data_IF_710179708951
#
_entry.id   IF_710179708951
#
_cell.length_a   1.000
_cell.length_b   1.000
_cell.length_c   1.000
_cell.angle_alpha   90.00
_cell.angle_beta   90.00
_cell.angle_gamma   90.00
#
_symmetry.space_group_name_H-M   'P 1'
#
loop_
_entity.id
_entity.type
_entity.pdbx_description
1 polymer ?
#
# COMPACT_ATOMS: atom_id res chain seq x y z
N UNK A 1 8.74 13.29 -3.24
CA UNK A 1 8.36 13.14 -4.80
C UNK A 1 7.03 12.85 -5.23
N UNK A 2 7.15 13.63 -6.46
CA UNK A 2 5.39 13.65 -6.99
C UNK A 2 4.19 12.36 -7.36
N UNK A 3 3.61 12.21 -7.06
CA UNK A 3 2.99 10.49 -6.37
C UNK A 3 2.80 10.70 -8.00
N UNK A 4 3.55 9.10 -9.13
CA UNK A 4 3.31 8.48 -9.85
C UNK A 4 2.13 8.31 -9.93
N UNK A 5 1.85 8.15 -11.19
CA UNK A 5 0.28 8.11 -11.99
C UNK A 5 0.04 6.32 -11.43
N UNK A 6 -1.24 5.78 -11.22
CA UNK A 6 -1.43 4.44 -11.39
C UNK A 6 -1.31 3.68 -12.28
N UNK A 7 -0.60 2.71 -12.73
CA UNK A 7 -0.62 1.50 -13.77
C UNK A 7 -1.64 1.53 -14.64
N UNK A 8 -1.55 1.36 -16.19
CA UNK A 8 -1.76 1.31 -16.95
C UNK A 8 -2.84 0.21 -17.03
N UNK A 9 -4.39 -0.26 -17.81
CA UNK A 9 -4.40 -1.78 -18.42
C UNK A 9 -5.93 -1.82 -17.14
N UNK A 10 -6.76 -0.89 -16.77
CA UNK A 10 -7.78 -1.28 -15.93
C UNK A 10 -8.28 0.00 -15.67
N UNK A 11 -9.45 0.43 -15.51
CA UNK A 11 -10.42 1.97 -14.70
C UNK A 11 -9.77 2.01 -12.88
N UNK A 12 -9.40 2.74 -12.80
CA UNK A 12 -9.57 2.83 -11.36
C UNK A 12 -10.35 4.02 -11.00
N UNK A 13 -11.82 3.76 -9.83
CA UNK A 13 -12.14 4.55 -9.52
C UNK A 13 -11.82 5.79 -8.73
N UNK A 14 -12.74 6.83 -7.88
CA UNK A 14 -11.55 7.68 -7.33
C UNK A 14 -11.23 7.11 -6.37
N UNK A 15 -11.86 6.21 -5.14
CA UNK A 15 -11.40 5.90 -4.19
C UNK A 15 -10.02 5.30 -4.09
N UNK A 16 -9.91 4.54 -5.26
CA UNK A 16 -9.05 3.85 -5.64
C UNK A 16 -7.86 4.94 -5.43
N UNK A 17 -7.86 5.70 -6.24
CA UNK A 17 -6.80 6.63 -6.87
C UNK A 17 -6.48 7.89 -5.32
N UNK A 18 -8.10 7.65 -4.10
CA UNK A 18 -7.56 8.64 -3.28
C UNK A 18 -6.41 7.54 -1.92
N UNK A 19 -7.15 6.47 -2.24
CA UNK A 19 -6.04 5.38 -1.39
C UNK A 19 -4.40 5.85 -2.53
N UNK A 20 -4.26 5.17 -3.11
CA UNK A 20 -3.27 5.27 -4.20
C UNK A 20 -2.21 6.22 -3.44
N UNK A 21 -2.99 7.79 -3.72
CA UNK A 21 -1.74 8.87 -3.39
C UNK A 21 -2.28 8.80 -2.01
N UNK A 22 -2.66 8.70 -0.49
CA UNK A 22 -2.49 8.47 0.70
C UNK A 22 -1.28 7.53 0.72
N UNK A 23 -1.09 6.36 0.18
CA UNK A 23 -0.08 6.07 -0.12
C UNK A 23 1.30 6.10 -0.15
N UNK A 24 1.39 6.56 -1.53
CA UNK A 24 2.65 7.62 -1.98
C UNK A 24 2.50 8.82 -1.42
N UNK A 25 1.67 9.18 -0.18
CA UNK A 25 2.04 10.50 0.68
C UNK A 25 2.89 10.18 2.13
N UNK A 26 2.07 8.57 2.57
CA UNK A 26 3.05 8.54 3.38
C UNK A 26 4.15 8.19 3.75
N UNK A 27 4.63 8.34 5.40
CA UNK A 27 6.45 8.39 5.67
C UNK A 27 6.55 7.45 4.86
N UNK A 28 6.15 6.43 4.95
CA UNK A 28 7.10 4.90 4.41
C UNK A 28 7.46 4.98 2.62
N UNK A 29 6.67 5.71 2.32
CA UNK A 29 7.10 6.16 0.46
C UNK A 29 8.25 6.48 0.37
N UNK A 30 8.96 7.24 1.35
CA UNK A 30 10.25 7.56 1.52
C UNK A 30 11.17 6.94 1.22
N UNK A 31 10.96 5.45 1.29
CA UNK A 31 12.12 4.47 0.96
C UNK A 31 11.47 3.81 -0.52
N UNK A 32 10.52 3.57 -0.49
CA UNK A 32 9.91 3.31 -2.28
C UNK A 32 10.77 4.00 -3.65
N UNK A 33 10.74 3.55 -4.29
CA UNK A 33 10.87 3.83 -5.75
C UNK A 33 10.18 2.80 -6.66
N UNK A 34 10.29 3.08 -8.14
CA UNK A 34 9.49 2.95 -9.44
C UNK A 34 8.89 1.52 -9.06
N UNK A 35 9.86 0.44 -8.68
CA UNK A 35 9.57 -1.01 -8.73
C UNK A 35 8.38 -1.46 -7.54
N UNK A 36 8.11 -0.14 -6.26
CA UNK A 36 7.00 -0.39 -5.70
C UNK A 36 5.82 -0.08 -6.36
N UNK A 37 5.32 0.77 -7.67
CA UNK A 37 4.37 0.67 -7.73
C UNK A 37 3.47 -0.33 -8.30
N UNK A 38 4.04 -1.79 -8.77
CA UNK A 38 2.85 -2.81 -9.04
C UNK A 38 2.89 -3.22 -8.09
N UNK A 39 3.16 -3.16 -6.52
CA UNK A 39 2.67 -3.55 -5.61
C UNK A 39 1.56 -2.66 -4.69
N UNK A 40 1.93 -1.06 -4.90
CA UNK A 40 1.18 -0.48 -4.21
C UNK A 40 0.10 -0.53 -4.87
N UNK A 41 -0.10 -1.11 -6.61
CA UNK A 41 -0.89 -1.48 -7.39
C UNK A 41 -2.10 -2.28 -7.10
N UNK A 42 -1.40 -3.59 -6.49
CA UNK A 42 -1.81 -4.90 -6.30
C UNK A 42 -2.62 -4.63 -4.92
N UNK A 43 -1.92 -4.02 -3.78
CA UNK A 43 -2.78 -3.74 -2.37
C UNK A 43 -3.89 -3.20 -2.54
N UNK A 44 -3.92 -2.05 -3.51
CA UNK A 44 -5.13 -1.00 -3.60
C UNK A 44 -6.59 -1.46 -4.14
N UNK A 45 -5.79 -2.43 -5.20
CA UNK A 45 -6.98 -3.17 -6.04
C UNK A 45 -7.48 -4.19 -5.06
N UNK A 46 -6.84 -4.86 -4.27
CA UNK A 46 -7.42 -6.12 -3.22
C UNK A 46 -7.67 -5.05 -1.97
N UNK A 47 -7.45 -4.55 -1.79
CA UNK A 47 -8.27 -3.40 -0.54
C UNK A 47 -9.73 -3.49 -0.90
N UNK A 48 -9.75 -2.97 -1.76
CA UNK A 48 -11.02 -2.72 -2.51
C UNK A 48 -11.95 -3.44 -3.01
N UNK A 49 -11.81 -5.24 -3.09
CA UNK A 49 -12.19 -5.89 -3.42
C UNK A 49 -12.78 -6.64 -2.30
N UNK A 50 -11.66 -6.97 -1.21
CA UNK A 50 -11.70 -6.47 0.85
C UNK A 50 -12.93 -5.85 1.19
N UNK A 51 -12.88 -5.04 0.87
CA UNK A 51 -14.10 -3.58 1.41
C UNK A 51 -15.64 -3.89 0.58
N UNK A 52 -15.00 -4.47 -0.78
CA UNK A 52 -16.22 -4.81 -1.30
C UNK A 52 -16.87 -5.92 -1.42
N UNK A 53 -16.19 -6.75 -0.42
CA UNK A 53 -16.79 -8.19 0.14
C UNK A 53 -17.04 -9.29 -0.95
N UNK A 54 -15.76 -8.71 -2.26
CA UNK A 54 -15.73 -9.71 -3.58
C UNK A 54 -14.60 -10.45 -4.01
N UNK A 55 -13.64 -10.06 -2.87
CA UNK A 55 -12.58 -10.78 -2.49
C UNK A 55 -12.36 -11.98 -2.14
N UNK A 56 -11.60 -12.77 -3.11
CA UNK A 56 -11.47 -14.31 -2.68
C UNK A 56 -10.44 -14.22 -1.50
N UNK A 57 -9.98 -15.73 -0.64
CA UNK A 57 -9.25 -15.62 0.46
C UNK A 57 -8.01 -15.15 0.01
N UNK A 58 -7.55 -15.80 -1.22
CA UNK A 58 -6.11 -15.54 -1.70
C UNK A 58 -5.82 -14.13 -1.86
N UNK A 59 -6.87 -13.44 -2.49
CA UNK A 59 -6.52 -11.97 -2.68
C UNK A 59 -6.52 -11.48 -1.24
N UNK A 60 -7.12 -11.56 -0.60
CA UNK A 60 -6.85 -10.87 1.00
C UNK A 60 -5.48 -11.87 1.90
N UNK A 61 -5.18 -12.69 1.26
CA UNK A 61 -3.52 -13.19 2.15
C UNK A 61 -2.56 -12.54 1.23
N UNK A 62 -2.44 -12.08 -0.62
CA UNK A 62 -1.87 -11.49 -1.70
C UNK A 62 -1.69 -9.48 -0.59
N UNK A 63 -2.95 -8.88 0.16
CA UNK A 63 -2.81 -7.82 0.05
C UNK A 63 -2.15 -7.60 1.57
N UNK A 64 -2.26 -8.79 2.55
CA UNK A 64 -1.02 -8.44 3.70
C UNK A 64 0.52 -8.97 3.39
N UNK A 65 0.65 -9.70 2.17
CA UNK A 65 2.37 -9.89 1.75
C UNK A 65 2.66 -8.38 1.02
N UNK A 66 1.39 -7.47 0.43
CA UNK A 66 1.78 -6.29 0.00
C UNK A 66 2.19 -5.48 0.94
N UNK A 67 1.03 -5.67 1.66
CA UNK A 67 1.10 -4.36 2.90
C UNK A 67 2.61 -4.88 3.75
N UNK A 68 2.99 -5.91 4.03
CA UNK A 68 4.33 -6.45 4.41
C UNK A 68 5.19 -5.95 3.54
N UNK A 69 5.36 -5.91 2.53
CA UNK A 69 6.51 -5.87 0.85
C UNK A 69 7.21 -4.27 0.97
N UNK A 70 5.56 -3.46 1.53
CA UNK A 70 5.62 -1.94 1.54
C UNK A 70 6.09 -1.20 2.58
N UNK A 71 6.22 -2.00 3.64
CA UNK A 71 6.73 -1.42 5.23
C UNK A 71 5.52 -0.85 6.10
N UNK A 72 4.07 -1.46 5.76
CA UNK A 72 2.77 -0.74 6.03
C UNK A 72 2.37 -1.39 7.77
N UNK A 73 2.97 -2.27 8.05
CA UNK A 73 3.00 -3.46 9.17
C UNK A 73 4.04 -2.94 10.06
N UNK A 74 3.44 -3.28 11.80
CA UNK A 74 4.66 -2.93 12.65
C UNK A 74 5.89 -3.58 12.44
N UNK A 75 5.39 -5.22 12.20
CA UNK A 75 6.53 -5.77 12.09
C UNK A 75 7.55 -5.80 10.84
N UNK A 76 7.04 -5.10 9.57
CA UNK A 76 7.53 -4.81 8.43
C UNK A 76 8.20 -3.51 8.77
N UNK A 77 8.07 -2.26 9.38
CA UNK A 77 8.58 -1.43 10.20
C UNK A 77 9.74 -1.93 10.82
N UNK A 78 9.87 -2.92 11.88
CA UNK A 78 10.63 -3.55 12.90
C UNK A 78 11.78 -3.99 11.96
N UNK A 79 11.26 -4.75 11.04
CA UNK A 79 12.46 -5.05 10.19
C UNK A 79 12.83 -4.59 8.92
N UNK A 80 12.75 -3.50 8.76
CA UNK A 80 13.30 -2.13 7.85
C UNK A 80 14.14 -1.35 8.90
N UNK A 81 14.21 -1.59 9.81
CA UNK A 81 14.80 -0.87 10.86
C UNK A 81 14.53 0.40 11.36
N UNK A 82 13.06 0.65 11.05
CA UNK A 82 11.95 2.24 11.73
C UNK A 82 12.01 1.87 13.03
N UNK A 83 11.91 2.55 14.22
CA UNK A 83 11.77 2.54 15.33
C UNK A 83 10.54 3.65 15.41
N UNK A 84 9.20 3.23 15.95
CA UNK A 84 7.86 3.58 16.45
C UNK A 84 8.83 5.05 17.50
N UNK A 85 8.59 5.88 17.45
CA UNK A 85 9.02 6.84 18.70
C UNK A 85 7.61 7.17 18.88
N UNK A 86 6.76 6.75 20.05
CA UNK A 86 6.08 7.37 20.98
C UNK A 86 6.39 8.68 21.07
N UNK A 87 5.59 9.83 20.66
CA UNK A 87 5.19 11.09 21.08
C UNK A 87 5.03 11.16 22.81
N UNK A 88 6.01 11.30 23.74
CA UNK A 88 5.72 11.49 24.62
C UNK A 88 5.15 13.17 24.95
N UNK A 89 3.61 12.62 25.61
CA UNK A 89 2.64 13.62 25.84
C UNK A 89 2.47 13.44 27.38
#
# INVERSE_FOLDING_TARGET
MPVPEPPRGRTWTREERDRWQELWESPQATQWDDTCRGTVAVLVTFEAAIFAGTAAAWQAQEARYAAEALGLTPRALAQLGWRIVEDES
#
